data_IF_278066345878
#
_entry.id   IF_278066345878
#
_cell.length_a   1.000
_cell.length_b   1.000
_cell.length_c   1.000
_cell.angle_alpha   90.00
_cell.angle_beta   90.00
_cell.angle_gamma   90.00
#
_symmetry.space_group_name_H-M   'P 1'
#
loop_
_entity.id
_entity.type
_entity.pdbx_description
1 polymer ?
#
# COMPACT_ATOMS: atom_id res chain seq x y z
N UNK A 1 11.88 -8.68 -19.97
CA UNK A 1 11.11 -9.11 -19.63
C UNK A 1 11.47 -8.91 -17.79
N UNK A 2 10.81 -7.99 -17.15
CA UNK A 2 10.78 -7.99 -15.52
C UNK A 2 10.46 -9.00 -14.84
N UNK A 3 11.50 -9.86 -14.14
CA UNK A 3 10.98 -11.13 -12.55
C UNK A 3 10.21 -10.41 -12.04
N UNK A 4 9.27 -11.37 -11.48
CA UNK A 4 7.87 -10.82 -11.13
C UNK A 4 8.65 -10.66 -9.54
N UNK A 5 8.17 -9.44 -8.76
CA UNK A 5 8.80 -9.32 -7.23
C UNK A 5 8.48 -11.02 -6.38
N UNK A 6 9.28 -11.07 -5.23
CA UNK A 6 9.76 -11.99 -4.82
C UNK A 6 9.42 -11.48 -3.47
N UNK A 7 8.91 -12.27 -2.24
CA UNK A 7 9.05 -12.06 -0.95
C UNK A 7 9.60 -13.29 0.41
N UNK A 8 10.36 -12.61 1.06
CA UNK A 8 10.97 -13.16 2.12
C UNK A 8 11.11 -13.05 3.85
N UNK A 9 9.89 -14.22 4.06
CA UNK A 9 9.96 -13.98 5.69
C UNK A 9 11.28 -13.04 6.17
N UNK A 10 10.92 -11.87 7.20
CA UNK A 10 12.11 -11.40 8.00
C UNK A 10 13.02 -12.58 9.19
N UNK A 11 12.24 -13.72 8.86
CA UNK A 11 13.18 -14.89 9.59
C UNK A 11 13.74 -15.97 8.96
N UNK A 12 13.94 -15.74 7.81
CA UNK A 12 14.46 -16.64 6.41
C UNK A 12 13.96 -17.59 5.52
N UNK A 13 12.25 -17.91 5.96
CA UNK A 13 11.77 -18.64 4.91
C UNK A 13 11.36 -18.15 3.50
N UNK A 14 11.13 -19.01 2.70
CA UNK A 14 11.08 -18.05 0.63
C UNK A 14 12.39 -17.86 0.68
N UNK A 15 12.47 -17.73 -0.67
CA UNK A 15 11.23 -16.31 -1.35
C UNK A 15 10.38 -17.24 -1.86
N UNK A 16 8.62 -16.53 -1.77
CA UNK A 16 7.68 -16.90 -2.17
C UNK A 16 6.83 -15.79 -3.53
N UNK A 17 5.99 -16.29 -4.21
CA UNK A 17 5.03 -15.07 -4.71
C UNK A 17 4.55 -14.32 -3.63
N UNK A 18 4.00 -12.75 -4.06
CA UNK A 18 3.08 -11.89 -3.89
C UNK A 18 1.98 -12.88 -3.24
N UNK A 19 1.02 -13.49 -4.02
CA UNK A 19 -0.26 -14.16 -3.75
C UNK A 19 0.21 -15.07 -2.74
N UNK A 20 1.21 -16.07 -2.80
CA UNK A 20 1.52 -16.83 -1.99
C UNK A 20 1.58 -16.42 -0.18
N UNK A 21 2.39 -15.32 -0.50
CA UNK A 21 2.36 -14.31 1.04
C UNK A 21 1.42 -13.64 1.44
N UNK A 22 0.83 -13.12 0.83
CA UNK A 22 -0.85 -12.70 1.07
C UNK A 22 -1.81 -13.85 1.72
N UNK A 23 -1.93 -14.76 1.15
CA UNK A 23 -2.91 -16.03 1.56
C UNK A 23 -2.49 -16.77 2.71
N UNK A 24 -0.98 -16.81 2.81
CA UNK A 24 -0.83 -17.32 4.30
C UNK A 24 -0.71 -16.35 5.37
N UNK A 25 -1.11 -14.91 4.93
CA UNK A 25 -0.74 -13.81 6.02
C UNK A 25 0.68 -13.60 6.77
N UNK A 26 1.04 -14.92 7.70
CA UNK A 26 2.16 -15.12 8.69
C UNK A 26 3.07 -16.05 7.86
N UNK A 27 4.22 -15.84 7.57
CA UNK A 27 5.20 -16.97 7.23
C UNK A 27 5.47 -18.38 7.96
N UNK A 28 5.51 -19.58 7.82
CA UNK A 28 5.37 -20.74 8.41
C UNK A 28 6.54 -20.67 9.54
N UNK A 29 7.67 -19.77 9.37
CA UNK A 29 8.76 -19.32 10.60
C UNK A 29 8.26 -18.36 11.50
N UNK A 30 7.05 -17.84 11.57
CA UNK A 30 6.56 -17.11 11.96
C UNK A 30 7.15 -15.83 11.81
N UNK A 31 7.70 -15.10 10.87
CA UNK A 31 7.80 -14.17 10.63
C UNK A 31 6.92 -13.68 9.48
N UNK A 32 7.29 -12.27 9.31
CA UNK A 32 6.48 -11.37 8.14
C UNK A 32 7.20 -11.38 7.11
N UNK A 33 6.28 -11.72 5.90
CA UNK A 33 6.66 -11.49 4.35
C UNK A 33 7.27 -9.73 4.34
N UNK A 34 8.45 -9.63 3.96
CA UNK A 34 8.97 -8.61 3.04
C UNK A 34 9.31 -8.61 1.49
N UNK A 35 9.51 -7.36 0.61
CA UNK A 35 9.90 -8.16 -0.91
C UNK A 35 11.40 -8.06 -0.96
N UNK A 36 11.82 -8.95 -1.89
CA UNK A 36 13.18 -8.69 -1.47
C UNK A 36 14.03 -7.71 -1.42
N UNK A 37 13.20 -6.92 -2.31
CA UNK A 37 13.85 -5.46 -2.74
C UNK A 37 12.82 -4.31 -2.78
N UNK A 38 13.53 -3.36 -2.32
CA UNK A 38 12.33 -2.05 -2.15
C UNK A 38 12.54 -1.44 -3.47
N UNK A 39 11.38 -1.28 -4.55
CA UNK A 39 11.65 -0.42 -5.71
C UNK A 39 11.31 1.17 -5.72
N UNK A 40 12.39 1.77 -5.69
CA UNK A 40 12.57 3.48 -6.58
C UNK A 40 11.12 3.43 -6.92
N UNK A 41 10.32 4.85 -6.23
CA UNK A 41 9.24 5.40 -6.64
C UNK A 41 9.95 6.82 -6.97
N UNK A 42 9.07 6.96 -8.11
CA UNK A 42 8.93 8.10 -8.68
C UNK A 42 7.51 9.12 -8.36
N UNK A 43 7.22 9.23 -7.51
CA UNK A 43 5.93 9.84 -6.99
C UNK A 43 5.87 11.34 -7.22
N UNK A 44 4.11 12.26 -8.09
CA UNK A 44 4.74 13.42 -8.19
C UNK A 44 4.34 13.65 -7.04
N UNK A 45 4.79 15.29 -6.68
CA UNK A 45 4.69 15.88 -5.58
C UNK A 45 3.39 16.36 -5.41
N UNK A 46 2.51 15.71 -3.93
CA UNK A 46 1.09 16.76 -3.82
C UNK A 46 -0.11 16.55 -5.00
N UNK A 47 -0.42 14.94 -5.16
CA UNK A 47 -1.03 14.09 -6.20
C UNK A 47 -1.80 13.87 -4.82
N UNK A 48 -3.10 13.90 -5.41
CA UNK A 48 -4.37 12.88 -4.73
C UNK A 48 -4.05 11.19 -5.13
N UNK A 49 -4.43 10.77 -3.66
CA UNK A 49 -4.16 9.36 -3.36
C UNK A 49 -4.55 8.19 -4.81
N UNK A 50 -5.69 8.79 -5.58
CA UNK A 50 -6.10 7.96 -6.79
C UNK A 50 -5.06 7.99 -7.49
N UNK A 51 -3.97 9.01 -8.11
CA UNK A 51 -3.24 9.01 -9.03
C UNK A 51 -2.07 8.48 -8.48
N UNK A 52 -1.89 8.67 -7.23
CA UNK A 52 -0.11 7.71 -6.41
C UNK A 52 -0.75 6.74 -6.49
N UNK A 53 -1.54 6.27 -5.77
CA UNK A 53 -1.75 5.02 -5.11
C UNK A 53 -1.62 3.48 -6.12
N UNK A 54 -2.28 3.45 -7.44
CA UNK A 54 -1.82 2.48 -8.16
C UNK A 54 -0.05 2.53 -8.60
N UNK A 55 0.25 3.41 -9.35
CA UNK A 55 1.72 3.31 -8.98
C UNK A 55 1.99 3.55 -8.02
N UNK A 56 2.39 3.56 -6.50
CA UNK A 56 2.87 3.33 -5.74
C UNK A 56 2.83 1.63 -5.69
N UNK A 57 1.93 1.22 -5.69
CA UNK A 57 1.55 -0.60 -5.76
C UNK A 57 2.17 -1.24 -6.60
N UNK A 58 2.13 -0.90 -7.88
CA UNK A 58 2.06 -1.52 -9.24
C UNK A 58 3.94 -2.15 -9.24
N UNK A 59 4.72 -1.67 -9.01
CA UNK A 59 6.32 -2.47 -8.44
C UNK A 59 5.59 -3.57 -7.56
N UNK A 60 5.61 -3.79 -7.00
CA UNK A 60 5.20 -4.96 -6.27
C UNK A 60 4.48 -5.87 -6.45
N UNK A 61 3.30 -5.78 -7.61
CA UNK A 61 2.36 -6.45 -7.92
C UNK A 61 3.26 -7.53 -9.43
N UNK A 62 3.07 -8.51 -9.39
CA UNK A 62 3.60 -9.30 -10.06
C UNK A 62 3.51 -9.52 -11.44
N UNK A 63 2.70 -8.27 -12.24
CA UNK A 63 2.69 -8.23 -13.46
C UNK A 63 2.93 -6.84 -13.36
N UNK A 64 2.91 -5.93 -11.90
CA UNK A 64 3.06 -4.38 -12.43
C UNK A 64 1.59 -3.29 -12.65
N UNK A 65 0.50 -4.35 -13.14
CA UNK A 65 -0.78 -4.34 -13.42
C UNK A 65 -1.56 -3.48 -12.14
N UNK A 66 -1.38 -2.00 -11.46
CA UNK A 66 -2.29 -1.80 -10.52
C UNK A 66 -4.03 -1.67 -11.31
N UNK A 67 -4.69 -2.28 -11.96
CA UNK A 67 -5.61 -1.81 -12.52
C UNK A 67 -6.86 -2.54 -11.98
N UNK A 68 -6.44 -4.02 -11.10
CA UNK A 68 -7.55 -4.48 -10.50
C UNK A 68 -7.81 -3.75 -9.02
N UNK A 69 -7.29 -3.17 -8.22
CA UNK A 69 -6.93 -2.37 -7.20
C UNK A 69 -6.98 -0.92 -7.16
N UNK A 70 -7.27 -0.56 -8.48
CA UNK A 70 -7.25 1.26 -8.42
C UNK A 70 -8.42 1.88 -7.91
N UNK A 71 -9.84 1.20 -7.59
CA UNK A 71 -10.88 2.15 -7.11
C UNK A 71 -10.46 1.74 -5.30
N UNK A 72 -9.40 1.00 -4.91
CA UNK A 72 -8.99 0.76 -3.72
C UNK A 72 -8.71 2.61 -3.27
N UNK A 73 -8.30 2.85 -3.80
CA UNK A 73 -7.89 4.60 -3.43
C UNK A 73 -8.64 5.49 -3.86
N UNK A 74 -10.16 4.91 -4.13
CA UNK A 74 -11.28 6.41 -5.02
C UNK A 74 -11.86 7.12 -3.76
N UNK A 75 -11.07 7.32 -2.45
CA UNK A 75 -12.17 8.41 -1.82
C UNK A 75 -10.98 9.32 -1.47
N UNK A 76 -11.85 10.32 -1.00
CA UNK A 76 -10.83 11.63 -1.05
C UNK A 76 -10.12 11.46 0.30
N UNK A 77 -8.67 11.96 0.24
CA UNK A 77 -7.72 11.87 1.39
C UNK A 77 -7.24 13.42 2.15
N UNK A 78 -7.77 14.34 2.29
CA UNK A 78 -7.20 15.81 2.41
C UNK A 78 -6.39 16.28 3.39
N UNK A 79 -5.18 16.60 3.00
CA UNK A 79 -4.51 17.19 3.92
C UNK A 79 -5.24 18.41 4.74
N UNK A 80 -5.64 18.50 5.81
CA UNK A 80 -6.23 19.71 6.39
C UNK A 80 -5.05 20.35 7.39
N UNK A 81 -5.15 21.53 7.31
CA UNK A 81 -4.48 22.62 8.22
C UNK A 81 -4.78 22.12 9.78
N UNK A 82 -3.98 22.15 10.50
CA UNK A 82 -5.02 21.89 11.97
C UNK A 82 -3.49 22.58 12.80
N UNK A 83 -3.59 24.15 12.25
CA UNK A 83 -2.99 24.34 13.33
C UNK A 83 -3.26 24.95 14.63
N UNK A 84 -4.26 24.66 15.42
CA UNK A 84 -5.05 25.36 16.21
C UNK A 84 -5.04 23.83 16.87
N UNK A 85 -4.33 22.55 16.69
CA UNK A 85 -4.66 21.63 17.63
C UNK A 85 -2.68 20.92 17.85
N UNK A 86 -2.18 21.29 16.24
CA UNK A 86 -0.54 20.70 16.18
C UNK A 86 0.36 21.95 15.85
N UNK A 87 -0.13 22.79 16.40
CA UNK A 87 1.12 24.26 16.49
C UNK A 87 1.48 24.50 14.62
N UNK A 88 2.10 25.62 14.86
CA UNK A 88 2.14 26.63 13.57
C UNK A 88 2.89 25.05 12.18
N UNK A 89 2.30 25.38 11.36
CA UNK A 89 2.66 24.69 10.11
C UNK A 89 2.14 22.89 10.51
N UNK A 90 1.32 22.69 11.02
CA UNK A 90 0.77 21.44 11.81
C UNK A 90 -0.65 21.20 10.60
N UNK A 91 -0.13 19.72 10.26
CA UNK A 91 -1.09 19.34 8.86
C UNK A 91 -1.76 17.67 9.56
N UNK A 92 -3.36 17.93 9.43
CA UNK A 92 -3.76 15.87 9.72
C UNK A 92 -4.27 15.52 8.48
N UNK A 93 -4.06 14.39 7.95
CA UNK A 93 -3.89 13.66 6.81
C UNK A 93 -5.19 12.99 7.34
N UNK A 94 -6.61 13.54 6.75
CA UNK A 94 -7.67 12.38 6.75
C UNK A 94 -7.64 11.15 5.79
N UNK A 95 -7.43 10.06 6.36
CA UNK A 95 -8.00 9.05 5.93
C UNK A 95 -9.33 8.29 6.50
N UNK A 96 -10.60 8.78 6.79
CA UNK A 96 -11.32 8.01 7.09
C UNK A 96 -12.90 8.76 6.05
N UNK A 97 -12.32 8.97 5.27
CA UNK A 97 -13.24 9.33 3.72
C UNK A 97 -13.66 8.15 3.14
N UNK A 98 -13.42 6.66 3.82
CA UNK A 98 -13.81 5.58 3.07
C UNK A 98 -15.09 4.73 3.79
N UNK A 99 -15.53 4.02 3.36
CA UNK A 99 -16.96 3.34 3.62
C UNK A 99 -17.15 3.00 4.93
N UNK A 100 -16.13 2.70 5.78
CA UNK A 100 -16.02 2.29 7.39
C UNK A 100 -15.38 3.72 7.85
N UNK A 101 -15.17 4.59 7.60
CA UNK A 101 -14.93 6.03 8.53
C UNK A 101 -13.59 5.76 8.76
N UNK A 102 -12.64 4.76 8.48
CA UNK A 102 -11.07 4.41 9.25
C UNK A 102 -10.55 4.40 8.21
N UNK A 103 -9.33 4.80 8.05
CA UNK A 103 -7.80 4.39 7.62
C UNK A 103 -7.43 2.96 7.11
N UNK A 104 -7.96 1.92 7.94
CA UNK A 104 -8.51 0.92 7.43
C UNK A 104 -9.09 0.37 6.00
N UNK A 105 -10.00 1.01 5.50
CA UNK A 105 -10.29 1.17 4.41
C UNK A 105 -9.12 1.00 3.38
N UNK A 106 -8.19 1.90 3.62
CA UNK A 106 -6.63 1.48 2.34
C UNK A 106 -6.62 0.76 1.64
N UNK A 107 -6.20 -0.26 3.23
CA UNK A 107 -5.72 -1.56 3.23
C UNK A 107 -6.76 -2.78 3.06
N UNK A 108 -7.61 -2.91 3.78
CA UNK A 108 -8.43 -3.68 3.41
C UNK A 108 -9.07 -4.30 2.35
N UNK A 109 -9.60 -2.77 1.58
CA UNK A 109 -10.20 -2.90 -0.08
C UNK A 109 -9.20 -3.61 -0.87
N UNK A 110 -7.69 -2.72 -0.86
CA UNK A 110 -6.42 -3.68 -1.46
C UNK A 110 -6.22 -4.91 -1.37
N UNK A 111 -6.52 -5.50 -0.48
CA UNK A 111 -6.09 -7.27 -0.15
C UNK A 111 -7.56 -7.30 -0.72
N UNK A 112 -8.73 -7.16 -0.65
CA UNK A 112 -10.04 -7.38 -1.11
C UNK A 112 -9.83 -7.82 -2.99
N UNK A 113 -8.62 -7.33 -3.52
CA UNK A 113 -8.61 -7.12 -5.10
C UNK A 113 -7.72 -7.53 -5.27
N UNK A 114 -6.60 -7.37 -4.74
CA UNK A 114 -5.04 -8.38 -4.93
C UNK A 114 -5.89 -9.98 -5.71
#
# INVERSE_FOLDING_TARGET
MTVPPLYTSTRGHGPVALVDALLQGLAPDGGLYLPEGLPALALPPAAPLADIGPRAVAPFLPDGDAAPVGDTFAFDTPLVAAEKLLGPRGFMLDLTRGPTAAFKDVGARFLARV
#
